data_IF_547202407841
#
_entry.id   IF_547202407841
#
_cell.length_a   1.000
_cell.length_b   1.000
_cell.length_c   1.000
_cell.angle_alpha   90.00
_cell.angle_beta   90.00
_cell.angle_gamma   90.00
#
_symmetry.space_group_name_H-M   'P 1'
#
loop_
_entity.id
_entity.type
_entity.pdbx_description
1 polymer ?
#
# COMPACT_ATOMS: atom_id res chain seq x y z
N UNK A 1 -6.58 -62.41 12.03
CA UNK A 1 -6.20 -61.58 12.92
C UNK A 1 -5.85 -61.43 11.35
N UNK A 2 -6.21 -60.16 10.42
CA UNK A 2 -5.76 -58.76 9.77
C UNK A 2 -6.85 -58.44 8.73
N UNK A 3 -7.33 -57.09 8.69
CA UNK A 3 -7.56 -55.95 8.15
C UNK A 3 -8.36 -54.92 8.71
N UNK A 4 -7.67 -54.37 9.42
CA UNK A 4 -7.91 -52.68 9.83
C UNK A 4 -6.75 -52.40 8.93
N UNK A 5 -7.36 -51.63 7.90
CA UNK A 5 -6.87 -50.06 7.04
C UNK A 5 -7.19 -50.08 6.07
N UNK A 6 -8.92 -49.89 6.05
CA UNK A 6 -9.39 -48.85 4.36
C UNK A 6 -9.86 -47.53 4.52
N UNK A 7 -8.93 -47.18 3.54
CA UNK A 7 -8.27 -46.01 3.60
C UNK A 7 -9.43 -44.30 3.49
N UNK A 8 -10.10 -43.68 4.45
CA UNK A 8 -10.71 -42.50 4.39
C UNK A 8 -10.07 -41.58 3.50
N UNK A 9 -9.60 -41.53 2.51
CA UNK A 9 -9.08 -40.33 1.59
C UNK A 9 -10.15 -39.76 1.49
N UNK A 10 -10.57 -38.17 2.66
CA UNK A 10 -11.56 -37.09 2.09
C UNK A 10 -11.64 -36.64 1.06
N UNK A 11 -12.79 -37.08 0.07
CA UNK A 11 -12.82 -36.16 -1.39
C UNK A 11 -13.15 -34.64 -0.67
N UNK A 12 -12.20 -34.01 -1.56
CA UNK A 12 -12.06 -32.62 -1.50
C UNK A 12 -13.66 -32.16 -1.69
N UNK A 13 -14.41 -31.14 -0.87
CA UNK A 13 -16.04 -30.81 -1.17
C UNK A 13 -15.40 -29.73 -2.14
N UNK A 14 -15.26 -29.87 -3.84
CA UNK A 14 -15.32 -28.79 -4.80
C UNK A 14 -16.43 -27.89 -4.42
N UNK A 15 -16.11 -26.47 -3.80
CA UNK A 15 -17.48 -25.64 -3.50
C UNK A 15 -17.66 -24.71 -5.33
N UNK A 16 -19.10 -25.71 -5.28
CA UNK A 16 -19.31 -24.46 -6.85
C UNK A 16 -19.09 -22.98 -7.24
N UNK A 17 -18.39 -22.88 -8.41
CA UNK A 17 -18.57 -21.44 -8.77
C UNK A 17 -18.97 -20.64 -8.87
N UNK A 18 -20.42 -20.98 -8.60
CA UNK A 18 -21.46 -19.45 -7.90
C UNK A 18 -21.05 -19.50 -6.21
N UNK A 19 -20.84 -20.22 -5.65
CA UNK A 19 -21.31 -20.41 -4.39
C UNK A 19 -20.16 -19.65 -3.89
N UNK A 20 -19.10 -19.83 -4.53
CA UNK A 20 -17.63 -18.97 -4.22
C UNK A 20 -18.03 -17.50 -4.76
N UNK A 21 -18.56 -17.72 -5.93
CA UNK A 21 -18.39 -16.17 -6.26
C UNK A 21 -19.11 -15.19 -4.91
N UNK A 22 -20.60 -15.25 -4.84
CA UNK A 22 -21.05 -15.01 -3.78
C UNK A 22 -20.65 -14.86 -2.44
N UNK A 23 -19.88 -16.03 -2.05
CA UNK A 23 -19.18 -15.66 -0.14
C UNK A 23 -17.94 -14.79 -0.68
N UNK A 24 -17.13 -14.85 -2.00
CA UNK A 24 -16.43 -13.57 -2.13
C UNK A 24 -16.78 -11.81 -2.23
N UNK A 25 -17.67 -11.68 -2.72
CA UNK A 25 -18.59 -10.86 -2.87
C UNK A 25 -19.36 -9.98 -1.61
N UNK A 26 -19.83 -10.87 -0.52
CA UNK A 26 -20.16 -10.91 0.71
C UNK A 26 -18.98 -10.77 1.94
N UNK A 27 -17.84 -11.26 1.02
CA UNK A 27 -16.80 -10.67 2.25
C UNK A 27 -15.91 -9.35 1.97
N UNK A 28 -16.01 -9.24 1.22
CA UNK A 28 -15.44 -7.98 0.36
C UNK A 28 -16.62 -6.93 0.86
N UNK A 29 -17.80 -7.28 0.96
CA UNK A 29 -18.90 -6.23 1.03
C UNK A 29 -19.33 -5.98 2.48
N UNK A 30 -18.70 -6.89 3.37
CA UNK A 30 -18.39 -6.98 4.62
C UNK A 30 -17.24 -6.13 5.36
N UNK A 31 -16.30 -6.37 4.35
CA UNK A 31 -15.23 -5.55 5.29
C UNK A 31 -15.17 -4.03 4.52
N UNK A 32 -15.88 -4.23 3.26
CA UNK A 32 -15.70 -2.55 2.81
C UNK A 32 -16.88 -1.44 3.24
N UNK A 33 -18.36 -2.31 3.22
CA UNK A 33 -19.58 -1.52 3.00
C UNK A 33 -20.42 -1.53 4.25
N UNK A 34 -19.87 -2.47 4.95
CA UNK A 34 -20.31 -2.53 6.45
C UNK A 34 -20.95 -1.66 7.14
N UNK A 35 -19.67 -1.07 8.07
CA UNK A 35 -19.45 0.17 8.53
C UNK A 35 -17.78 0.68 8.52
N UNK A 36 -17.69 2.11 8.76
CA UNK A 36 -16.77 2.80 8.42
C UNK A 36 -15.77 2.00 9.48
N UNK A 37 -16.00 1.98 10.33
CA UNK A 37 -15.11 0.66 12.32
C UNK A 37 -14.29 0.04 10.97
N UNK A 38 -15.36 -1.23 10.34
CA UNK A 38 -14.98 -2.53 9.44
C UNK A 38 -13.69 -1.89 8.28
N UNK A 39 -14.23 -1.16 7.46
CA UNK A 39 -13.25 -0.72 6.71
C UNK A 39 -12.02 -0.15 7.37
N UNK A 40 -12.21 0.77 7.93
CA UNK A 40 -10.46 1.06 8.32
C UNK A 40 -9.57 0.27 9.29
N UNK A 41 -10.20 -0.85 9.88
CA UNK A 41 -9.67 -2.05 10.67
C UNK A 41 -8.61 -2.87 9.40
N UNK A 42 -10.13 -2.93 8.30
CA UNK A 42 -9.55 -3.75 7.44
C UNK A 42 -8.30 -3.27 5.88
N UNK A 43 -8.91 -1.69 5.89
CA UNK A 43 -8.48 -1.06 4.71
C UNK A 43 -7.35 0.15 4.83
N UNK A 44 -7.23 0.63 6.70
CA UNK A 44 -6.33 2.20 6.99
C UNK A 44 -7.26 2.77 6.54
N UNK A 45 -8.53 3.07 5.83
CA UNK A 45 -9.06 4.02 5.00
C UNK A 45 -10.71 3.89 5.61
N UNK A 46 -11.45 4.97 5.86
CA UNK A 46 -13.29 4.50 5.85
C UNK A 46 -13.37 4.62 4.58
N UNK A 47 -15.24 4.25 4.57
CA UNK A 47 -15.67 3.88 3.12
C UNK A 47 -15.83 5.18 2.16
N UNK A 48 -15.74 6.34 2.88
CA UNK A 48 -15.74 7.39 1.78
C UNK A 48 -14.26 8.08 1.74
N UNK A 49 -13.39 7.83 1.93
CA UNK A 49 -12.06 7.66 1.73
C UNK A 49 -12.11 6.30 0.59
N UNK A 50 -12.27 5.35 0.81
CA UNK A 50 -12.41 4.54 -0.07
C UNK A 50 -13.36 4.64 -1.63
N UNK A 51 -14.21 4.79 -1.46
CA UNK A 51 -15.04 5.40 -3.13
C UNK A 51 -14.66 6.84 -3.57
N UNK A 52 -13.86 7.12 -2.74
CA UNK A 52 -13.45 8.36 -3.71
C UNK A 52 -11.74 7.82 -4.67
N UNK A 53 -11.28 6.92 -3.49
CA UNK A 53 -9.97 6.11 -4.12
C UNK A 53 -9.99 5.69 -5.41
N UNK A 54 -11.64 4.57 -5.35
CA UNK A 54 -11.60 3.41 -6.13
C UNK A 54 -11.85 4.86 -7.60
N UNK A 55 -12.88 5.81 -7.10
CA UNK A 55 -13.13 6.62 -8.31
C UNK A 55 -12.08 7.83 -9.27
N UNK A 56 -11.16 7.55 -8.31
CA UNK A 56 -9.80 8.70 -8.63
C UNK A 56 -8.86 7.43 -9.86
N UNK A 57 -9.02 6.28 -9.13
CA UNK A 57 -8.24 5.05 -9.84
C UNK A 57 -8.63 4.65 -11.24
N UNK A 58 -10.32 4.54 -11.49
CA UNK A 58 -10.46 4.67 -12.76
C UNK A 58 -10.87 5.86 -13.40
N UNK A 59 -11.00 6.70 -12.66
CA UNK A 59 -10.50 8.03 -13.74
C UNK A 59 -9.08 8.81 -14.28
N UNK A 60 -8.42 8.45 -13.63
CA UNK A 60 -7.04 8.67 -13.93
C UNK A 60 -6.09 8.03 -13.79
N UNK A 61 -6.08 7.19 -12.71
CA UNK A 61 -5.63 6.11 -12.65
C UNK A 61 -5.36 5.24 -13.78
N UNK A 62 -6.55 5.31 -14.47
CA UNK A 62 -6.84 3.98 -15.25
C UNK A 62 -7.11 2.63 -15.28
N UNK A 63 -7.43 2.44 -13.81
CA UNK A 63 -8.01 0.98 -13.63
C UNK A 63 -9.38 0.77 -13.96
N UNK A 64 -9.27 -0.70 -14.68
CA UNK A 64 -10.58 -0.87 -14.80
C UNK A 64 -10.67 -2.23 -14.58
N UNK A 65 -12.09 -2.62 -14.36
CA UNK A 65 -12.80 -3.96 -14.21
C UNK A 65 -12.15 -5.14 -15.17
N UNK A 66 -12.22 -6.41 -14.77
CA UNK A 66 -11.78 -7.56 -15.48
C UNK A 66 -13.15 -7.85 -15.67
N UNK A 67 -13.39 -9.08 -16.70
CA UNK A 67 -14.33 -10.01 -16.39
C UNK A 67 -14.98 -10.62 -15.34
N UNK A 68 -13.80 -10.57 -14.25
CA UNK A 68 -13.90 -11.68 -13.13
C UNK A 68 -14.21 -10.75 -12.07
N UNK A 69 -13.33 -9.69 -12.08
CA UNK A 69 -13.31 -8.85 -10.66
C UNK A 69 -13.07 -7.18 -10.61
N UNK A 70 -13.85 -6.85 -10.07
CA UNK A 70 -14.22 -5.08 -9.80
C UNK A 70 -12.98 -4.39 -9.92
N UNK A 71 -12.95 -3.26 -9.90
CA UNK A 71 -12.08 -1.90 -9.16
C UNK A 71 -12.13 -1.88 -7.55
N UNK A 72 -13.13 -2.06 -7.60
CA UNK A 72 -13.25 -2.21 -5.60
C UNK A 72 -12.37 -3.21 -5.05
N UNK A 73 -12.94 -4.99 -5.37
CA UNK A 73 -12.08 -5.92 -5.21
C UNK A 73 -10.72 -6.03 -5.24
N UNK A 74 -10.39 -5.50 -6.50
CA UNK A 74 -8.84 -5.12 -6.59
C UNK A 74 -8.64 -4.13 -5.68
N UNK A 75 -8.89 -3.13 -5.51
CA UNK A 75 -8.14 -1.92 -4.39
C UNK A 75 -8.21 -2.85 -2.94
N UNK A 76 -9.75 -2.98 -2.66
CA UNK A 76 -9.65 -3.87 -1.14
C UNK A 76 -8.57 -4.79 -1.64
N UNK A 77 -8.46 -5.58 -1.41
CA UNK A 77 -7.30 -6.18 -1.78
C UNK A 77 -5.83 -6.05 -1.49
N UNK A 78 -5.48 -5.36 -2.36
CA UNK A 78 -4.52 -4.54 -2.15
C UNK A 78 -3.96 -3.37 -0.84
N UNK A 79 -5.49 -3.01 -0.55
CA UNK A 79 -5.30 -2.31 0.52
C UNK A 79 -5.31 -3.14 2.25
N UNK A 80 -5.88 -4.57 1.75
CA UNK A 80 -5.93 -5.11 2.70
C UNK A 80 -4.54 -5.85 3.39
N UNK A 81 -3.76 -5.94 2.12
CA UNK A 81 -2.32 -6.57 2.11
C UNK A 81 -1.55 -5.65 2.98
N UNK A 82 -1.48 -3.87 2.10
CA UNK A 82 -1.10 -3.17 3.13
C UNK A 82 -0.86 -2.67 4.40
N UNK A 83 -2.35 -2.64 4.58
CA UNK A 83 -3.07 -2.37 5.82
C UNK A 83 -2.23 -3.27 6.88
N UNK A 84 -1.81 -4.98 6.50
CA UNK A 84 -2.18 -5.56 7.44
C UNK A 84 -0.62 -6.71 7.65
N UNK A 85 0.24 -6.40 6.41
CA UNK A 85 1.59 -7.02 5.87
C UNK A 85 1.15 -8.55 5.55
N UNK A 86 -0.02 -8.92 5.56
CA UNK A 86 -0.68 -10.26 4.94
C UNK A 86 -0.26 -10.70 3.57
N UNK A 87 0.52 -12.14 3.64
CA UNK A 87 1.03 -12.55 2.45
C UNK A 87 0.55 -12.63 1.69
N UNK A 88 0.22 -13.25 0.13
CA UNK A 88 -0.50 -13.15 -0.82
C UNK A 88 -1.44 -14.93 -0.22
N UNK A 89 -0.69 -15.97 -0.31
CA UNK A 89 -1.49 -17.24 0.62
C UNK A 89 -2.29 -16.79 1.24
N UNK A 90 -2.40 -15.86 2.46
CA UNK A 90 -3.51 -15.65 3.10
C UNK A 90 -4.27 -14.80 2.48
N UNK A 91 -4.48 -13.69 1.76
CA UNK A 91 -5.82 -13.51 0.70
C UNK A 91 -5.95 -14.18 0.24
N UNK A 92 -5.51 -15.26 -0.27
CA UNK A 92 -5.97 -16.58 -1.56
C UNK A 92 -6.81 -17.15 -0.88
N UNK A 93 -7.09 -17.31 0.34
CA UNK A 93 -8.49 -17.90 1.32
C UNK A 93 -9.36 -16.91 1.22
N UNK A 94 -9.29 -15.47 1.58
CA UNK A 94 -10.24 -14.65 2.28
C UNK A 94 -10.44 -13.97 0.87
N UNK A 95 -10.01 -14.01 -0.30
CA UNK A 95 -10.78 -13.52 -1.46
C UNK A 95 -10.93 -14.69 -2.82
N UNK A 96 -10.22 -16.03 -2.37
CA UNK A 96 -10.57 -17.38 -2.42
C UNK A 96 -10.48 -16.97 -4.10
N UNK A 97 -9.33 -16.40 -4.25
CA UNK A 97 -8.83 -16.00 -5.52
C UNK A 97 -7.26 -17.06 -5.67
N UNK A 98 -6.87 -17.08 -7.21
CA UNK A 98 -5.34 -17.63 -7.21
C UNK A 98 -4.32 -16.72 -6.59
N UNK A 99 -3.10 -16.96 -6.53
CA UNK A 99 -1.93 -16.44 -6.03
C UNK A 99 -1.55 -15.78 -7.74
N UNK A 100 -2.08 -15.67 -8.63
CA UNK A 100 -1.53 -15.49 -9.57
C UNK A 100 -2.26 -13.96 -9.53
N UNK A 101 -4.12 -14.29 -9.77
CA UNK A 101 -4.77 -12.88 -9.60
C UNK A 101 -4.57 -11.97 -8.91
N UNK A 102 -4.30 -12.67 -7.38
CA UNK A 102 -3.86 -11.72 -6.50
C UNK A 102 -3.05 -10.56 -7.29
N UNK A 103 -1.37 -11.47 -7.63
CA UNK A 103 -0.35 -10.90 -7.64
C UNK A 103 -0.58 -9.69 -8.60
N UNK A 104 -1.39 -10.23 -9.69
CA UNK A 104 -1.54 -9.38 -10.95
C UNK A 104 -2.51 -8.33 -10.61
N UNK A 105 -3.03 -8.51 -9.82
CA UNK A 105 -4.27 -7.19 -9.70
C UNK A 105 -3.59 -6.22 -8.58
N UNK A 106 -2.84 -6.69 -7.60
CA UNK A 106 -1.85 -6.09 -6.83
C UNK A 106 -0.90 -4.76 -7.58
N UNK A 107 -0.10 -5.05 -8.91
CA UNK A 107 0.79 -4.78 -8.80
C UNK A 107 -0.44 -3.80 -10.07
N UNK A 108 -1.32 -4.09 -10.54
CA UNK A 108 -2.42 -3.33 -11.40
C UNK A 108 -2.78 -2.32 -10.76
N UNK A 109 -3.46 -1.93 -9.41
CA UNK A 109 -4.03 -1.13 -8.34
C UNK A 109 -2.19 -0.31 -7.74
N UNK A 110 -1.13 -0.89 -7.96
CA UNK A 110 0.15 0.04 -7.53
C UNK A 110 0.34 0.97 -8.42
N UNK A 111 0.48 0.39 -10.04
CA UNK A 111 0.52 1.58 -11.21
C UNK A 111 -0.10 2.19 -11.26
N UNK A 112 -1.59 2.14 -11.03
CA UNK A 112 -2.63 3.02 -10.76
C UNK A 112 -2.25 4.12 -9.75
N UNK A 113 -2.03 3.52 -8.56
CA UNK A 113 -1.68 4.69 -7.25
C UNK A 113 -0.43 5.39 -8.41
N UNK A 114 0.89 4.79 -8.39
CA UNK A 114 1.89 5.81 -8.96
C UNK A 114 1.13 6.91 -9.52
N UNK A 115 0.57 6.56 -10.87
CA UNK A 115 0.21 7.54 -12.02
C UNK A 115 -0.62 8.37 -10.96
N UNK A 116 -1.03 8.35 -10.54
CA UNK A 116 -2.30 9.42 -9.28
C UNK A 116 -1.15 9.87 -8.19
N UNK A 117 0.08 9.80 -7.85
CA UNK A 117 0.98 10.74 -7.11
C UNK A 117 0.69 12.12 -7.22
N UNK A 118 0.80 12.51 -8.00
CA UNK A 118 0.52 14.12 -7.79
C UNK A 118 -0.85 14.73 -7.52
N UNK A 119 -1.45 14.08 -7.91
CA UNK A 119 -2.90 14.22 -7.17
C UNK A 119 -2.98 13.48 -5.76
N UNK A 120 -2.39 12.61 -5.34
CA UNK A 120 -1.95 12.66 -3.85
C UNK A 120 -1.87 13.15 -3.09
N UNK A 121 -0.55 13.84 -2.98
CA UNK A 121 0.73 14.62 -2.68
C UNK A 121 0.00 15.92 -2.88
N UNK A 122 0.15 16.73 -1.52
CA UNK A 122 -0.46 17.54 -0.90
C UNK A 122 0.32 19.12 -1.72
N UNK A 123 -0.20 19.47 -2.77
CA UNK A 123 1.01 21.19 -2.79
C UNK A 123 1.42 22.07 -1.31
N UNK A 124 2.75 22.27 -1.36
CA UNK A 124 3.40 22.49 -0.20
C UNK A 124 2.49 24.43 -0.32
N UNK A 125 2.55 24.61 0.92
CA UNK A 125 2.04 26.10 1.50
C UNK A 125 3.53 26.27 2.54
N UNK A 126 3.86 27.80 2.29
CA UNK A 126 4.69 28.37 2.69
C UNK A 126 3.91 28.65 4.18
N UNK A 127 4.90 28.29 5.81
CA UNK A 127 4.23 28.96 7.00
C UNK A 127 4.38 30.78 6.40
N UNK A 128 3.12 31.01 6.98
CA UNK A 128 3.16 32.35 7.48
C UNK A 128 3.77 33.31 7.88
N UNK A 129 3.89 34.44 8.11
CA UNK A 129 4.80 35.06 9.07
C UNK A 129 3.92 35.65 10.25
N UNK A 130 2.62 35.67 9.80
CA UNK A 130 1.54 35.83 11.21
C UNK A 130 1.06 34.68 12.22
N UNK A 131 2.17 33.29 11.79
CA UNK A 131 1.91 31.81 11.98
C UNK A 131 1.66 31.79 13.51
N UNK A 132 0.42 31.16 14.18
CA UNK A 132 0.30 31.53 15.49
C UNK A 132 0.72 30.25 16.26
N UNK A 133 0.66 28.99 15.01
CA UNK A 133 1.14 27.88 15.69
C UNK A 133 2.20 27.78 16.56
N UNK A 134 2.69 27.25 17.65
CA UNK A 134 3.96 27.50 18.31
C UNK A 134 5.20 26.37 18.28
N UNK A 135 4.52 25.79 17.34
CA UNK A 135 5.87 24.20 16.32
C UNK A 135 6.50 25.20 15.56
N UNK A 136 5.41 25.77 14.82
CA UNK A 136 5.89 26.71 13.35
C UNK A 136 6.17 28.00 13.05
N UNK A 137 5.42 28.89 14.08
CA UNK A 137 5.39 30.34 13.82
C UNK A 137 6.96 30.72 14.03
N UNK A 138 8.24 29.99 14.37
CA UNK A 138 9.89 30.30 14.17
C UNK A 138 10.05 29.97 12.86
N UNK A 139 9.67 29.25 11.95
CA UNK A 139 10.08 28.85 10.44
C UNK A 139 9.15 29.55 9.14
N UNK A 140 9.29 30.54 9.37
CA UNK A 140 8.98 31.38 8.47
C UNK A 140 9.29 31.11 6.73
N UNK A 141 8.48 30.91 5.75
CA UNK A 141 8.26 30.50 4.75
C UNK A 141 9.23 29.24 4.64
N UNK A 142 8.83 28.45 5.78
CA UNK A 142 9.44 26.94 5.65
C UNK A 142 7.95 26.40 4.87
N UNK A 143 8.38 25.19 4.53
CA UNK A 143 6.84 24.60 3.89
C UNK A 143 6.44 22.80 4.63
N UNK A 144 7.45 22.69 5.11
CA UNK A 144 7.43 21.27 5.77
C UNK A 144 8.81 20.83 6.67
N UNK A 145 8.61 20.05 7.39
CA UNK A 145 9.41 18.63 8.21
C UNK A 145 9.87 17.49 6.34
N UNK A 146 11.30 17.33 6.48
CA UNK A 146 12.08 16.52 6.07
C UNK A 146 12.87 15.38 7.05
N UNK A 147 12.63 13.56 6.45
CA UNK A 147 13.04 12.74 7.60
C UNK A 147 13.22 11.32 6.66
N UNK A 148 14.04 10.95 6.84
CA UNK A 148 14.66 9.55 6.42
C UNK A 148 13.54 8.40 7.26
N UNK A 149 13.11 7.58 6.44
CA UNK A 149 12.86 6.13 7.27
C UNK A 149 13.02 5.15 6.36
N UNK A 150 13.87 3.79 7.32
CA UNK A 150 13.92 2.75 6.56
C UNK A 150 12.60 1.90 6.37
N UNK A 151 12.78 1.25 5.41
CA UNK A 151 11.68 -0.14 5.29
C UNK A 151 12.15 -1.43 5.26
N UNK A 152 12.01 -2.10 6.16
CA UNK A 152 12.66 -3.54 5.61
C UNK A 152 12.02 -4.09 4.38
N UNK A 153 13.06 -4.62 3.85
CA UNK A 153 13.44 -5.49 2.40
C UNK A 153 13.81 -6.61 1.59
N UNK A 154 13.54 -7.86 1.38
CA UNK A 154 13.78 -8.97 0.86
C UNK A 154 15.10 -8.32 -0.41
N UNK A 155 16.07 -8.38 -0.55
CA UNK A 155 16.96 -8.07 -1.54
C UNK A 155 17.78 -9.75 -2.26
N UNK A 156 18.21 -9.39 -3.40
CA UNK A 156 19.59 -10.69 -3.37
C UNK A 156 20.67 -10.23 -2.88
N UNK A 157 21.18 -12.00 -2.17
CA UNK A 157 22.20 -12.01 -1.54
C UNK A 157 23.66 -10.66 -2.06
N UNK A 158 23.65 -10.56 -3.15
CA UNK A 158 24.83 -9.79 -3.98
C UNK A 158 24.70 -8.23 -3.66
N UNK A 159 22.92 -7.90 -3.21
CA UNK A 159 22.89 -6.45 -2.65
C UNK A 159 22.96 -6.18 -1.20
N UNK A 160 22.66 -7.11 -0.29
CA UNK A 160 22.50 -7.24 0.84
C UNK A 160 23.67 -6.22 1.29
N UNK A 161 24.43 -6.12 1.38
CA UNK A 161 25.69 -5.23 1.55
C UNK A 161 25.18 -3.51 1.35
N UNK A 162 24.59 -3.37 0.04
CA UNK A 162 23.69 -1.84 -0.42
C UNK A 162 23.10 -1.54 0.28
N UNK A 163 22.36 -2.79 0.76
CA UNK A 163 20.78 -2.40 1.72
C UNK A 163 20.83 -2.80 3.42
N UNK A 164 22.11 -2.34 3.61
CA UNK A 164 22.64 -2.80 5.03
C UNK A 164 22.91 -1.36 5.86
N UNK A 165 21.40 -1.30 6.80
CA UNK A 165 22.03 -0.07 7.29
C UNK A 165 23.03 -0.23 8.51
N UNK A 166 23.33 1.05 8.89
CA UNK A 166 23.97 1.75 10.57
C UNK A 166 23.79 0.68 11.46
N UNK A 167 22.04 -0.16 11.63
CA UNK A 167 21.68 -0.65 12.78
C UNK A 167 21.98 -2.64 12.17
N UNK A 168 22.30 -2.56 10.86
CA UNK A 168 22.55 -4.74 10.70
C UNK A 168 21.35 -4.45 9.96
N UNK A 169 20.31 -3.63 9.52
CA UNK A 169 18.90 -4.45 8.96
C UNK A 169 18.98 -4.01 7.57
N UNK A 170 18.76 -4.96 7.21
CA UNK A 170 18.94 -5.22 5.42
C UNK A 170 17.48 -4.00 5.19
N UNK A 171 17.07 -2.66 4.66
CA UNK A 171 16.03 -1.74 4.44
C UNK A 171 16.32 -1.13 3.05
N UNK A 172 15.15 -0.54 2.38
CA UNK A 172 15.71 0.67 1.38
C UNK A 172 15.13 2.02 2.23
N UNK A 173 15.97 3.02 2.10
CA UNK A 173 15.94 4.19 2.61
C UNK A 173 14.94 5.36 1.92
N UNK A 174 13.93 5.48 2.30
CA UNK A 174 12.47 6.39 1.74
C UNK A 174 12.54 7.61 2.25
N UNK A 175 13.06 8.92 1.73
CA UNK A 175 13.10 10.49 2.44
C UNK A 175 11.62 10.98 2.17
N UNK A 176 10.98 11.55 3.21
CA UNK A 176 9.34 11.53 2.85
C UNK A 176 9.31 13.24 3.47
N UNK A 177 8.76 14.24 2.87
CA UNK A 177 8.33 15.51 3.11
C UNK A 177 7.03 15.86 3.44
N UNK A 178 6.80 16.24 4.83
CA UNK A 178 5.30 16.94 4.81
C UNK A 178 4.91 17.81 4.99
N UNK A 179 3.69 18.75 5.15
CA UNK A 179 3.41 19.70 5.26
C UNK A 179 3.37 20.40 6.99
N UNK A 180 2.92 21.36 7.20
CA UNK A 180 3.08 21.66 8.83
C UNK A 180 1.76 21.10 9.39
N UNK A 181 0.72 20.04 8.71
CA UNK A 181 -0.39 19.28 9.04
C UNK A 181 -0.42 17.78 9.27
N UNK A 182 1.57 17.86 8.41
CA UNK A 182 1.55 15.85 8.35
C UNK A 182 1.42 15.53 7.40
N UNK A 183 0.64 16.26 6.10
CA UNK A 183 0.19 15.78 5.05
C UNK A 183 1.50 15.81 3.97
N UNK A 184 1.86 14.31 3.47
CA UNK A 184 2.87 13.99 2.58
C UNK A 184 2.83 15.12 1.51
N UNK A 185 3.99 15.95 1.04
CA UNK A 185 4.40 16.88 0.06
C UNK A 185 5.27 16.15 -1.03
N UNK A 186 6.07 15.30 -0.94
CA UNK A 186 6.89 14.31 -1.58
C UNK A 186 7.37 13.51 -1.03
N UNK A 187 7.67 12.42 -1.79
CA UNK A 187 8.04 10.69 -1.21
C UNK A 187 9.08 10.46 -2.05
N UNK A 188 10.44 10.29 -1.73
CA UNK A 188 11.36 9.76 -2.52
C UNK A 188 12.08 8.39 -1.94
N UNK A 189 11.54 7.37 -2.73
CA UNK A 189 11.75 5.43 -2.65
C UNK A 189 12.74 4.99 -3.15
N UNK A 190 13.29 3.83 -2.47
CA UNK A 190 14.29 3.09 -3.45
C UNK A 190 15.46 3.35 -3.17
N UNK A 191 15.88 4.30 -2.29
CA UNK A 191 17.73 4.51 -2.05
C UNK A 191 18.07 3.43 -1.39
N UNK A 192 19.09 3.18 -1.22
CA UNK A 192 20.00 1.86 -0.22
C UNK A 192 19.70 2.17 1.02
N UNK A 193 19.55 1.39 1.49
CA UNK A 193 19.45 1.53 3.46
C UNK A 193 21.45 1.87 3.55
N UNK A 194 22.24 1.79 3.46
CA UNK A 194 23.35 2.34 3.41
C UNK A 194 23.39 3.89 2.92
N UNK A 195 22.67 4.45 2.01
CA UNK A 195 23.10 5.55 1.40
C UNK A 195 22.58 6.33 2.82
N UNK A 196 23.65 7.79 3.05
CA UNK A 196 23.19 8.85 3.80
C UNK A 196 22.28 9.97 3.47
N UNK A 197 21.70 10.60 4.28
CA UNK A 197 20.69 11.46 3.83
C UNK A 197 20.88 12.51 3.74
N UNK A 198 21.87 13.35 3.78
CA UNK A 198 22.78 14.14 2.48
C UNK A 198 22.73 13.72 0.93
N UNK A 199 23.02 12.44 0.73
CA UNK A 199 23.42 11.82 -0.31
C UNK A 199 21.66 11.71 -0.97
N UNK A 200 20.76 11.48 -0.67
CA UNK A 200 19.66 11.18 -0.55
C UNK A 200 18.82 12.66 -0.75
N UNK A 201 18.84 13.58 0.09
CA UNK A 201 18.58 14.81 -0.36
C UNK A 201 19.17 15.82 -1.74
N UNK A 202 20.28 15.07 -2.24
CA UNK A 202 21.20 16.31 -3.12
C UNK A 202 20.20 15.10 -4.39
N UNK A 203 20.07 14.06 -4.60
CA UNK A 203 18.85 13.41 -5.49
C UNK A 203 17.43 13.81 -5.81
N UNK A 204 16.84 14.04 -4.61
CA UNK A 204 15.60 14.45 -4.36
C UNK A 204 15.59 16.03 -5.15
N UNK A 205 16.91 17.00 -4.42
CA UNK A 205 16.58 18.34 -5.18
C UNK A 205 16.88 18.12 -6.77
N UNK A 206 17.88 17.27 -7.18
CA UNK A 206 18.21 17.03 -8.74
C UNK A 206 16.74 16.58 -9.73
N UNK A 207 16.10 16.14 -9.17
CA UNK A 207 15.06 15.22 -9.51
C UNK A 207 13.82 16.35 -9.75
N UNK A 208 13.73 17.64 -8.59
CA UNK A 208 12.46 18.50 -8.27
C UNK A 208 13.07 19.54 -9.80
N UNK A 209 14.60 20.13 -10.14
CA UNK A 209 14.75 20.45 -10.74
C UNK A 209 15.35 19.96 -12.46
N UNK A 210 14.60 18.89 -12.82
CA UNK A 210 14.55 17.90 -14.34
C UNK A 210 13.12 18.13 -14.83
#
# INVERSE_FOLDING_TARGET
MSNLLNNDTKRITHIPHDSRHRIRQLAYFCMIHAKDLVCRQSTRIDRRCFAILCHLLRTIGGLTSTEVIDVEEMVAMFLHILAHDVKNRVIQWEFMRSGETIFRHFHMVLLAIIRLHDKLLKKPQPVANDCTDQRWRWFENCLGALDGTYIKVNVPESDRARYRTRKGEVATNVLGVCDTKGDFIYVLAGWEGSAADSHILRDAISRLMA
#
